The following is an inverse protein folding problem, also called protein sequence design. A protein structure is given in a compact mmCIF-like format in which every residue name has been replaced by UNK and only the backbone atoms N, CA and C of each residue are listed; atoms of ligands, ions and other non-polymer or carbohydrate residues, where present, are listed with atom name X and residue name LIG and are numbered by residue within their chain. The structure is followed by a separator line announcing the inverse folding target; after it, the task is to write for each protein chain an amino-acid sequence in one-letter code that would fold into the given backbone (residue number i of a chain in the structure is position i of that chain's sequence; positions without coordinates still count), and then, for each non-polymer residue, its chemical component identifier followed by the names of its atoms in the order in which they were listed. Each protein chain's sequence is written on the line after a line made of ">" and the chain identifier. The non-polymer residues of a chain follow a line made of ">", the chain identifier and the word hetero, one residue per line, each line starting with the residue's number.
data_IF_397242372270
#
_entry.id   IF_397242372270
#
_cell.length_a   1.000
_cell.length_b   1.000
_cell.length_c   1.000
_cell.angle_alpha   90.00
_cell.angle_beta   90.00
_cell.angle_gamma   90.00
#
_symmetry.space_group_name_H-M   'P 1'
#
loop_
_entity.id
_entity.type
_entity.pdbx_description
1 polymer ?
#
# COMPACT_ATOMS: atom_id res chain seq x y z
N UNK A 1 -45.77 11.59 -85.78
CA UNK A 1 -45.99 10.76 -84.54
C UNK A 1 -45.03 10.89 -83.47
N UNK A 2 -45.30 11.43 -82.58
CA UNK A 2 -44.57 11.70 -80.99
C UNK A 2 -43.42 10.46 -80.46
N UNK A 3 -42.15 11.13 -79.78
CA UNK A 3 -42.28 10.53 -78.73
C UNK A 3 -40.77 11.13 -78.47
N UNK A 4 -41.20 12.36 -77.28
CA UNK A 4 -40.40 13.27 -76.67
C UNK A 4 -39.74 12.06 -75.55
N UNK A 5 -38.43 11.53 -75.62
CA UNK A 5 -37.74 10.55 -74.48
C UNK A 5 -37.94 11.65 -73.31
N UNK A 6 -38.56 11.02 -72.52
CA UNK A 6 -38.33 11.06 -70.74
C UNK A 6 -37.44 10.85 -70.15
N UNK A 7 -36.42 11.43 -69.62
CA UNK A 7 -35.21 11.77 -68.93
C UNK A 7 -35.53 11.01 -67.45
N UNK A 8 -35.73 9.99 -66.80
CA UNK A 8 -35.92 9.37 -65.78
C UNK A 8 -34.21 9.52 -64.61
N UNK A 9 -34.05 10.37 -64.44
CA UNK A 9 -32.62 10.42 -63.43
C UNK A 9 -33.58 9.71 -61.88
N UNK A 10 -32.62 8.40 -61.59
CA UNK A 10 -32.85 7.77 -60.85
C UNK A 10 -31.72 7.75 -59.56
N UNK A 11 -32.58 8.26 -58.50
CA UNK A 11 -31.49 8.85 -57.70
C UNK A 11 -31.36 7.39 -56.62
N UNK A 12 -30.71 7.02 -56.71
CA UNK A 12 -30.14 5.64 -55.86
C UNK A 12 -29.96 6.71 -54.24
N UNK A 13 -30.89 6.53 -53.32
CA UNK A 13 -30.72 7.31 -51.83
C UNK A 13 -29.22 5.94 -51.28
N UNK A 14 -28.28 6.35 -51.20
CA UNK A 14 -27.39 5.58 -50.39
C UNK A 14 -27.62 6.00 -49.03
N UNK A 15 -28.68 4.65 -48.08
CA UNK A 15 -29.03 5.03 -46.86
C UNK A 15 -27.34 4.89 -46.11
N UNK A 16 -26.91 5.88 -45.16
CA UNK A 16 -25.98 5.34 -44.11
C UNK A 16 -25.78 4.12 -43.53
N UNK A 17 -24.68 3.90 -43.68
CA UNK A 17 -24.35 2.23 -42.73
C UNK A 17 -23.87 3.05 -41.48
N UNK A 18 -25.71 2.42 -40.81
CA UNK A 18 -25.37 3.06 -39.27
C UNK A 18 -24.45 1.65 -38.88
N UNK A 19 -23.45 1.50 -38.50
CA UNK A 19 -22.79 0.65 -37.24
C UNK A 19 -23.54 0.44 -36.08
N UNK A 20 -24.61 -0.20 -36.45
CA UNK A 20 -24.66 -0.14 -34.52
C UNK A 20 -23.87 -0.56 -33.90
N UNK A 21 -23.39 0.17 -32.96
CA UNK A 21 -22.60 -0.47 -32.13
C UNK A 21 -23.46 -1.50 -31.19
N UNK A 22 -23.35 -2.91 -31.16
CA UNK A 22 -24.08 -3.40 -30.40
C UNK A 22 -23.51 -2.81 -28.92
N UNK A 23 -24.13 -2.50 -27.89
CA UNK A 23 -24.18 -2.44 -26.62
C UNK A 23 -24.64 -3.49 -26.42
N UNK A 24 -23.18 -4.28 -25.86
CA UNK A 24 -22.97 -5.96 -24.89
C UNK A 24 -23.74 -4.85 -24.29
N UNK A 25 -25.05 -6.04 -23.42
CA UNK A 25 -25.18 -5.46 -22.24
C UNK A 25 -23.92 -5.33 -20.92
N UNK A 26 -23.50 -3.99 -20.73
CA UNK A 26 -22.80 -3.41 -19.30
C UNK A 26 -23.73 -4.53 -18.60
N UNK A 27 -23.55 -5.51 -17.82
CA UNK A 27 -23.77 -5.33 -16.62
C UNK A 27 -23.37 -4.75 -15.74
N UNK A 28 -24.52 -4.16 -14.81
CA UNK A 28 -23.72 -2.92 -14.08
C UNK A 28 -22.60 -3.25 -13.12
N UNK A 29 -21.26 -2.94 -12.55
CA UNK A 29 -19.89 -3.82 -12.48
C UNK A 29 -20.81 -4.05 -11.22
N UNK A 30 -20.57 -5.06 -10.57
CA UNK A 30 -20.79 -6.20 -9.42
C UNK A 30 -20.29 -5.10 -8.52
N UNK A 31 -20.90 -4.79 -7.14
CA UNK A 31 -20.47 -4.42 -6.46
C UNK A 31 -19.88 -5.03 -5.78
N UNK A 32 -18.52 -4.26 -5.29
CA UNK A 32 -17.57 -5.05 -4.44
C UNK A 32 -17.36 -5.40 -3.03
N UNK A 33 -16.99 -6.82 -3.27
CA UNK A 33 -17.04 -7.56 -1.83
C UNK A 33 -16.31 -6.58 -0.66
N UNK A 34 -17.55 -6.90 0.80
CA UNK A 34 -16.81 -6.52 2.09
C UNK A 34 -15.31 -6.56 2.22
N UNK A 35 -14.90 -8.02 1.86
CA UNK A 35 -13.59 -8.30 1.85
C UNK A 35 -12.37 -7.35 0.51
N UNK A 36 -13.17 -7.56 -0.93
CA UNK A 36 -12.44 -6.62 -1.96
C UNK A 36 -12.03 -5.04 -1.31
N UNK A 37 -12.95 -4.30 -0.96
CA UNK A 37 -13.25 -3.39 -0.11
C UNK A 37 -12.24 -3.04 1.11
N UNK A 38 -11.86 -3.87 2.03
CA UNK A 38 -11.41 -3.72 2.92
C UNK A 38 -9.75 -3.84 2.40
N UNK A 39 -9.41 -4.51 1.09
CA UNK A 39 -8.26 -4.86 0.37
C UNK A 39 -7.75 -3.51 -0.12
N UNK A 40 -8.90 -3.13 -0.80
CA UNK A 40 -8.71 -1.38 -1.49
C UNK A 40 -8.00 -0.81 -0.25
N UNK A 41 -8.78 -0.25 0.44
CA UNK A 41 -8.54 0.59 1.63
C UNK A 41 -7.69 0.67 2.14
N UNK A 42 -6.89 -0.81 2.46
CA UNK A 42 -5.88 -1.03 3.26
C UNK A 42 -4.89 -0.50 2.31
N UNK A 43 -5.13 -1.16 1.32
CA UNK A 43 -3.80 -0.75 -0.35
C UNK A 43 -3.40 1.00 -0.34
N UNK A 44 -4.62 1.94 -0.05
CA UNK A 44 -4.36 3.00 -0.65
C UNK A 44 -4.00 3.64 0.84
N UNK A 45 -4.49 3.46 2.55
CA UNK A 45 -3.84 4.10 3.31
C UNK A 45 -2.01 3.77 3.25
N UNK A 46 -1.73 2.52 2.84
CA UNK A 46 -0.46 2.20 2.90
C UNK A 46 0.70 2.97 1.55
N UNK A 47 0.03 2.77 0.41
CA UNK A 47 0.12 3.61 -0.30
C UNK A 47 0.24 5.30 -0.10
N UNK A 48 -0.85 5.72 0.98
CA UNK A 48 -0.80 7.48 0.60
C UNK A 48 0.48 7.46 2.18
N UNK A 49 0.60 6.35 3.04
CA UNK A 49 1.71 6.58 4.05
C UNK A 49 2.98 6.75 3.32
N UNK A 50 3.22 5.96 2.20
CA UNK A 50 4.52 5.80 1.73
C UNK A 50 4.71 6.93 1.12
N UNK A 51 3.87 7.27 0.62
CA UNK A 51 4.22 8.69 -0.14
C UNK A 51 4.48 10.10 0.91
N UNK A 52 3.86 10.13 2.05
CA UNK A 52 3.84 10.93 3.08
C UNK A 52 5.37 11.14 3.25
N UNK A 53 5.74 9.41 3.91
CA UNK A 53 6.82 9.58 3.91
C UNK A 53 8.21 9.61 3.32
N UNK A 54 7.85 9.55 2.37
CA UNK A 54 9.05 9.92 1.10
C UNK A 54 9.64 11.18 0.98
N UNK A 55 8.23 11.96 1.28
CA UNK A 55 8.54 14.02 1.18
C UNK A 55 9.53 13.88 2.06
N UNK A 56 10.51 13.34 2.14
CA UNK A 56 11.92 13.58 2.82
C UNK A 56 12.13 15.14 2.32
N UNK A 57 12.96 16.46 3.42
CA UNK A 57 13.68 17.39 2.71
C UNK A 57 14.78 16.57 2.45
N UNK A 58 15.69 17.09 1.01
CA UNK A 58 17.16 16.99 0.85
C UNK A 58 18.19 17.43 1.52
N UNK A 59 18.80 16.47 2.01
CA UNK A 59 20.05 16.73 3.18
C UNK A 59 21.03 17.36 2.16
N UNK A 60 21.59 16.97 0.60
CA UNK A 60 22.80 17.26 0.07
C UNK A 60 23.98 16.40 0.27
N UNK A 61 23.29 14.81 1.03
CA UNK A 61 24.28 13.69 0.79
C UNK A 61 23.00 12.88 0.04
N UNK A 62 24.00 12.91 -1.01
CA UNK A 62 22.89 11.85 -1.83
C UNK A 62 22.72 10.74 -1.42
N UNK A 63 23.57 10.01 -0.63
CA UNK A 63 23.51 8.38 -0.38
C UNK A 63 22.24 8.29 0.57
N UNK A 64 22.31 9.32 2.16
CA UNK A 64 21.57 10.01 2.47
C UNK A 64 20.20 9.85 2.12
N UNK A 65 20.27 10.83 0.82
CA UNK A 65 18.84 11.04 0.35
C UNK A 65 18.08 10.16 -0.44
N UNK A 66 19.26 8.84 -1.02
CA UNK A 66 18.66 7.93 -1.43
C UNK A 66 18.07 7.00 -0.53
N UNK A 67 18.62 6.92 0.58
CA UNK A 67 17.78 5.88 2.15
C UNK A 67 16.84 6.46 2.40
N UNK A 68 16.77 8.01 2.09
CA UNK A 68 15.42 9.07 2.84
C UNK A 68 13.96 8.02 2.45
N UNK A 69 14.33 7.99 1.09
CA UNK A 69 13.82 8.08 -0.39
C UNK A 69 13.01 6.82 -0.31
N UNK A 70 14.11 5.82 -0.28
CA UNK A 70 13.68 4.22 -0.43
C UNK A 70 13.41 3.23 0.74
N UNK A 71 14.04 4.02 1.80
CA UNK A 71 13.74 3.02 3.15
C UNK A 71 12.21 3.35 3.32
N UNK A 72 11.17 4.31 2.91
CA UNK A 72 9.65 3.92 3.14
C UNK A 72 9.60 3.64 2.13
N UNK A 73 9.80 3.47 0.63
CA UNK A 73 9.07 2.73 -0.19
C UNK A 73 9.01 1.53 -0.20
N UNK A 74 10.60 0.64 0.17
CA UNK A 74 10.53 -0.56 0.86
C UNK A 74 9.17 -1.22 2.01
N UNK A 75 9.66 -0.25 3.06
CA UNK A 75 8.32 -0.01 3.94
C UNK A 75 7.20 0.40 3.02
N UNK A 76 6.76 0.51 2.17
CA UNK A 76 5.52 0.20 1.63
C UNK A 76 4.96 -0.59 0.63
N UNK A 77 5.94 -1.15 0.42
CA UNK A 77 5.67 -2.21 -0.51
C UNK A 77 5.79 -3.63 0.44
N UNK A 78 6.42 -3.91 1.78
CA UNK A 78 5.97 -4.21 2.30
C UNK A 78 4.73 -4.66 3.33
N UNK A 79 4.25 -3.18 3.61
CA UNK A 79 2.97 -3.14 4.01
C UNK A 79 1.98 -4.15 3.22
N UNK A 80 2.01 -3.59 1.35
CA UNK A 80 1.36 -4.48 0.54
C UNK A 80 1.03 -5.64 0.58
N UNK A 81 2.72 -6.24 0.79
CA UNK A 81 3.26 -7.83 0.24
C UNK A 81 2.12 -8.34 1.59
N UNK A 82 2.12 -8.08 2.83
CA UNK A 82 1.00 -8.18 4.46
C UNK A 82 -0.16 -8.72 3.97
N UNK A 83 -0.52 -7.08 3.27
CA UNK A 83 -2.15 -7.05 2.66
C UNK A 83 -2.48 -8.34 1.85
N UNK A 84 -1.44 -8.40 0.83
CA UNK A 84 -1.94 -9.58 -0.28
C UNK A 84 -1.91 -11.19 0.58
N UNK A 85 -0.73 -11.43 1.74
CA UNK A 85 -0.88 -12.15 2.44
C UNK A 85 -2.37 -12.54 3.38
N UNK A 86 -3.08 -11.55 3.60
CA UNK A 86 -4.23 -11.94 4.79
C UNK A 86 -5.16 -11.80 3.86
N UNK A 87 -5.69 -10.89 2.35
CA UNK A 87 -7.19 -11.16 1.34
C UNK A 87 -6.52 -12.24 0.18
N UNK A 88 -5.29 -12.04 -0.37
CA UNK A 88 -4.85 -12.92 -1.47
C UNK A 88 -4.82 -14.61 -1.55
N UNK A 89 -5.18 -15.09 -2.28
CA UNK A 89 -6.11 -16.87 -2.42
C UNK A 89 -5.18 -17.58 -3.57
N UNK A 90 -4.35 -16.45 -4.38
CA UNK A 90 -3.43 -17.40 -4.98
C UNK A 90 -2.10 -17.88 -4.52
N UNK A 91 -1.90 -18.93 -4.81
CA UNK A 91 -0.59 -19.41 -3.71
C UNK A 91 0.38 -18.63 -4.29
N UNK A 92 0.76 -18.52 -5.65
CA UNK A 92 2.14 -17.96 -6.04
C UNK A 92 2.02 -16.65 -5.77
N UNK A 93 1.17 -15.89 -5.59
CA UNK A 93 1.26 -14.03 -4.97
C UNK A 93 1.52 -14.31 -4.12
N UNK A 94 0.60 -15.01 -3.08
CA UNK A 94 1.20 -15.10 -1.83
C UNK A 94 3.43 -15.53 -1.48
N UNK A 95 3.58 -16.35 -2.26
CA UNK A 95 5.09 -16.80 -2.24
C UNK A 95 5.51 -15.42 -2.52
N UNK A 96 5.14 -14.82 -3.76
CA UNK A 96 5.97 -13.35 -3.84
C UNK A 96 5.90 -12.57 -3.25
N UNK A 97 4.31 -12.54 -2.40
CA UNK A 97 4.26 -11.72 -1.10
C UNK A 97 5.44 -11.99 -0.15
N UNK A 98 6.15 -13.03 0.31
CA UNK A 98 6.64 -13.85 1.38
C UNK A 98 8.10 -13.11 0.67
N UNK A 99 8.47 -13.30 -0.32
CA UNK A 99 9.72 -12.89 -1.28
C UNK A 99 9.90 -11.61 -0.87
N UNK A 100 9.07 -10.59 -1.50
CA UNK A 100 8.80 -8.98 -1.13
C UNK A 100 9.58 -8.84 0.33
N UNK A 101 8.91 -9.25 1.45
CA UNK A 101 8.67 -9.02 3.03
C UNK A 101 9.90 -9.66 3.18
N UNK A 102 10.57 -10.38 2.91
CA UNK A 102 12.05 -10.75 3.63
C UNK A 102 13.31 -9.77 2.81
N UNK A 103 12.82 -9.85 1.41
CA UNK A 103 14.02 -8.86 0.38
C UNK A 103 14.04 -7.67 0.83
N UNK A 104 12.54 -6.76 0.97
CA UNK A 104 13.08 -5.84 1.35
C UNK A 104 13.49 -5.31 2.58
N UNK A 105 13.00 -6.05 3.59
CA UNK A 105 13.46 -6.03 5.13
C UNK A 105 15.20 -6.05 4.99
N UNK A 106 15.73 -7.11 4.31
CA UNK A 106 16.79 -7.45 3.75
C UNK A 106 18.01 -5.68 3.56
N UNK A 107 17.23 -5.51 2.60
CA UNK A 107 17.27 -3.98 1.77
C UNK A 107 17.10 -3.03 2.78
N UNK A 108 16.34 -2.47 3.54
CA UNK A 108 16.27 -1.57 4.27
C UNK A 108 17.14 -1.01 5.91
N UNK A 109 17.70 -3.09 6.13
CA UNK A 109 18.62 -2.71 7.44
C UNK A 109 20.13 -2.60 6.49
N UNK A 110 20.55 -3.32 5.24
CA UNK A 110 21.59 -2.71 4.16
C UNK A 110 21.97 -1.38 4.09
N UNK A 111 21.03 -1.26 3.78
CA UNK A 111 20.93 0.79 3.46
C UNK A 111 20.89 1.22 4.42
N UNK A 112 20.47 1.24 5.94
CA UNK A 112 20.73 1.48 7.18
C UNK A 112 21.82 1.82 7.56
N UNK A 113 22.38 0.82 7.19
CA UNK A 113 24.18 0.02 8.02
C UNK A 113 24.93 1.05 6.74
N UNK A 114 24.51 0.84 5.49
CA UNK A 114 25.80 1.87 4.51
C UNK A 114 25.93 3.10 4.92
N UNK A 115 24.84 4.07 5.49
CA UNK A 115 24.80 5.40 5.83
C UNK A 115 25.71 5.62 7.18
N UNK A 116 25.62 4.77 8.19
CA UNK A 116 25.99 4.52 9.68
C UNK A 116 24.89 4.43 10.66
N UNK A 117 24.02 4.14 10.06
CA UNK A 117 22.59 3.87 11.26
C UNK A 117 22.78 2.93 11.32
N UNK A 118 22.35 2.64 12.98
CA UNK A 118 22.10 1.54 13.40
C UNK A 118 20.69 0.59 13.07
N UNK A 119 20.98 -0.87 12.78
CA UNK A 119 19.51 -1.15 12.20
C UNK A 119 18.88 -1.41 13.38
N UNK A 120 18.97 -0.95 14.41
CA UNK A 120 17.78 -0.87 15.47
C UNK A 120 16.22 -0.88 15.91
N UNK A 121 15.40 -0.37 14.71
CA UNK A 121 14.01 -0.80 14.23
C UNK A 121 13.42 -1.89 13.26
N UNK A 122 14.71 -3.14 13.80
CA UNK A 122 13.42 -4.26 12.82
C UNK A 122 12.53 -4.69 14.19
N UNK A 123 10.69 -3.70 14.12
CA UNK A 123 9.94 -4.17 14.11
C UNK A 123 9.27 -5.62 14.03
N UNK A 124 9.48 -6.60 14.32
CA UNK A 124 8.90 -7.62 13.22
C UNK A 124 7.29 -7.34 12.67
N UNK A 125 7.48 -7.53 11.34
CA UNK A 125 6.35 -7.73 10.54
C UNK A 125 5.50 -7.92 11.12
N UNK A 126 4.23 -7.50 11.55
CA UNK A 126 3.07 -8.05 12.16
C UNK A 126 2.46 -9.46 11.16
N UNK A 127 2.83 -10.40 11.49
CA UNK A 127 1.97 -11.44 10.65
C UNK A 127 1.36 -12.09 11.69
N UNK A 128 0.64 -11.81 13.03
CA UNK A 128 0.05 -12.19 14.27
C UNK A 128 -0.81 -11.23 14.31
N UNK A 129 -2.27 -11.00 14.31
CA UNK A 129 -2.61 -10.35 15.28
C UNK A 129 -2.59 -9.85 16.41
N UNK A 130 -3.27 -8.79 17.55
CA UNK A 130 -2.46 -8.49 18.52
C UNK A 130 -3.06 -9.47 19.23
N UNK A 131 -2.24 -10.19 19.82
CA UNK A 131 -2.25 -10.61 21.67
C UNK A 131 -2.85 -9.81 22.11
N UNK A 132 -3.90 -9.75 23.24
CA UNK A 132 -3.77 -8.96 23.75
C UNK A 132 -3.22 -8.43 25.24
N UNK A 133 -3.57 -7.85 26.39
CA UNK A 133 -3.19 -6.87 26.98
C UNK A 133 -2.24 -7.56 27.78
N UNK A 134 -0.25 -7.34 27.55
CA UNK A 134 0.35 -7.21 28.64
C UNK A 134 0.52 -6.29 29.19
N UNK A 135 -0.25 -7.01 30.75
CA UNK A 135 -0.03 -6.34 31.74
C UNK A 135 1.26 -5.38 32.55
N UNK A 136 1.43 -3.99 32.14
CA UNK A 136 2.22 -3.23 32.68
C UNK A 136 2.63 -3.18 34.24
N UNK A 137 3.66 -4.40 34.45
CA UNK A 137 4.13 -4.08 35.76
C UNK A 137 5.21 -3.15 35.85
N UNK A 138 4.79 -2.09 36.87
CA UNK A 138 5.26 -0.91 37.30
C UNK A 138 6.13 -0.77 38.24
N UNK A 139 7.38 -0.61 38.01
CA UNK A 139 8.48 -1.02 38.97
C UNK A 139 8.77 0.68 39.31
N UNK A 140 8.30 1.00 40.75
CA UNK A 140 8.49 2.25 40.89
C UNK A 140 10.10 2.16 41.81
N UNK A 141 11.06 3.57 41.45
CA UNK A 141 12.15 3.36 42.95
C UNK A 141 11.79 4.56 43.78
N UNK A 142 12.02 4.62 44.76
CA UNK A 142 12.62 5.36 46.03
C UNK A 142 11.34 5.65 46.83
N UNK A 143 11.88 5.63 48.22
CA UNK A 143 12.29 6.09 49.69
C UNK A 143 12.90 5.50 50.29
N UNK A 144 14.14 5.68 50.86
CA UNK A 144 14.48 4.70 51.82
C UNK A 144 15.18 6.27 53.11
N UNK A 145 13.87 5.63 54.42
CA UNK A 145 14.30 6.46 55.42
C UNK A 145 15.29 6.18 56.00
N UNK A 146 16.44 6.94 55.88
CA UNK A 146 17.24 6.85 56.90
C UNK A 146 16.61 7.48 58.72
N UNK A 147 16.66 6.68 59.86
CA UNK A 147 16.17 6.80 61.07
C UNK A 147 17.35 6.17 61.86
N UNK A 148 17.86 8.00 61.84
CA UNK A 148 19.18 7.95 63.34
C UNK A 148 19.01 9.40 63.59
N UNK A 149 19.44 9.18 64.74
CA UNK A 149 18.77 10.67 65.61
C UNK A 149 17.78 11.01 65.95
N UNK A 150 17.16 11.50 67.24
CA UNK A 150 17.58 10.99 68.17
C UNK A 150 17.20 12.64 69.27
N UNK A 151 16.46 12.43 70.30
CA UNK A 151 16.32 13.44 71.81
C UNK A 151 15.25 12.74 72.53
N UNK A 152 15.62 12.50 73.62
CA UNK A 152 16.12 13.02 74.93
C UNK A 152 14.19 13.92 75.24
N UNK A 153 13.37 13.11 76.29
CA UNK A 153 12.93 13.50 77.63
C UNK A 153 11.72 13.20 77.90
#
# INVERSE_FOLDING_TARGET
>A
MALIGARILVAFAIPPLVFAHEAHPANPPAALSAEERAFLEENESAMAKMMNDMAAKPTGDVDRDFVAMMNPHHQGAIDMAVIELRYGKNEQLRRIAQEIIVDQMQEIAAMKLAIGEPATDTTPAPTQPPSGPVASVHHHPGMQMDMSAGMKK
#
